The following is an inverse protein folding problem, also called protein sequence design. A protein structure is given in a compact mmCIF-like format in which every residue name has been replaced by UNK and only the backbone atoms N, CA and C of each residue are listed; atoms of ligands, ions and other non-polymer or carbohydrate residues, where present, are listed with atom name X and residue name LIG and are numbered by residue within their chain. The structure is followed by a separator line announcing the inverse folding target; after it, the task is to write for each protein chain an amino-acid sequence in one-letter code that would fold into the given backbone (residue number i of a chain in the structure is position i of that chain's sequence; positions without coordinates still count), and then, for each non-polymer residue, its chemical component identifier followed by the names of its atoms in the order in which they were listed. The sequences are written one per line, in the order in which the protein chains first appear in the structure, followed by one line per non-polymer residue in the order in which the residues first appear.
data_IF_207570849669
#
_entry.id   IF_207570849669
#
_cell.length_a   1.000
_cell.length_b   1.000
_cell.length_c   1.000
_cell.angle_alpha   90.00
_cell.angle_beta   90.00
_cell.angle_gamma   90.00
#
_symmetry.space_group_name_H-M   'P 1'
#
loop_
_entity.id
_entity.type
_entity.pdbx_description
1 polymer ?
#
# COMPACT_ATOMS: atom_id res chain seq x y z
N UNK A 1 12.11 -10.45 -15.05
CA UNK A 1 10.92 -9.43 -14.85
C UNK A 1 11.27 -8.98 -13.00
N UNK A 2 11.09 -7.86 -12.91
CA UNK A 2 11.15 -7.65 -11.26
C UNK A 2 9.40 -7.39 -10.91
N UNK A 3 9.14 -7.81 -10.20
CA UNK A 3 7.32 -7.75 -9.92
C UNK A 3 7.37 -6.31 -8.64
N UNK A 4 7.00 -5.40 -8.97
CA UNK A 4 7.00 -4.47 -8.32
C UNK A 4 5.69 -4.17 -7.67
N UNK A 5 5.26 -4.35 -6.59
CA UNK A 5 3.62 -3.60 -5.65
C UNK A 5 4.28 -2.33 -5.27
N UNK A 6 2.38 -1.24 -5.25
CA UNK A 6 2.20 -0.75 -4.89
C UNK A 6 2.85 -0.31 -3.03
N UNK A 7 3.58 0.63 -2.90
CA UNK A 7 3.52 1.03 -1.51
C UNK A 7 2.74 1.28 -0.74
N UNK A 8 1.91 0.83 -0.05
CA UNK A 8 0.85 1.41 0.63
C UNK A 8 1.70 2.25 1.82
N UNK A 9 2.14 1.69 2.58
CA UNK A 9 3.13 2.33 3.40
C UNK A 9 3.31 4.06 3.11
N UNK A 10 4.03 4.21 1.60
CA UNK A 10 4.51 5.57 1.28
C UNK A 10 2.94 6.21 0.85
N UNK A 11 1.96 5.59 0.16
CA UNK A 11 0.28 5.82 0.33
C UNK A 11 0.05 6.67 1.00
N UNK A 12 -0.14 5.69 2.53
CA UNK A 12 -0.76 6.44 3.73
C UNK A 12 -0.02 7.46 4.65
N UNK A 13 1.70 7.51 3.89
CA UNK A 13 2.34 8.49 4.27
C UNK A 13 1.90 9.86 3.51
N UNK A 14 1.81 9.74 2.81
CA UNK A 14 1.54 11.44 1.68
C UNK A 14 0.10 11.80 1.88
N UNK A 15 -0.47 11.22 2.40
CA UNK A 15 -2.07 11.50 2.80
C UNK A 15 -1.91 12.06 4.17
N UNK A 16 -0.89 10.99 5.29
CA UNK A 16 -0.76 12.07 6.65
C UNK A 16 -0.21 13.48 6.06
N UNK A 17 1.20 13.68 5.05
CA UNK A 17 1.84 14.66 5.32
C UNK A 17 1.00 16.00 4.39
N UNK A 18 -0.35 15.65 3.85
CA UNK A 18 -1.70 16.56 3.70
C UNK A 18 -2.63 16.74 5.02
N UNK A 19 -2.35 16.15 6.19
CA UNK A 19 -2.88 15.98 7.23
C UNK A 19 -4.24 14.96 7.95
N UNK A 20 -4.31 13.98 6.79
CA UNK A 20 -4.97 13.05 7.16
C UNK A 20 -4.84 11.74 7.84
N UNK A 21 -5.22 11.95 9.13
CA UNK A 21 -4.80 11.08 10.04
C UNK A 21 -5.62 9.48 9.55
N UNK A 22 -5.29 8.72 10.22
CA UNK A 22 -5.94 7.35 10.00
C UNK A 22 -7.45 7.12 10.03
N UNK A 23 -7.91 7.98 10.81
CA UNK A 23 -9.59 8.13 11.02
C UNK A 23 -9.83 9.06 10.46
N UNK A 24 -9.26 9.82 9.20
CA UNK A 24 -10.00 10.84 8.22
C UNK A 24 -9.77 9.92 7.18
N UNK A 25 -8.48 8.96 7.00
CA UNK A 25 -8.78 8.03 5.85
C UNK A 25 -10.11 6.85 6.28
N UNK A 26 -10.18 6.64 7.25
CA UNK A 26 -11.16 5.76 7.07
C UNK A 26 -12.67 6.34 7.26
N UNK A 27 -12.48 7.81 7.68
CA UNK A 27 -13.70 8.64 6.77
C UNK A 27 -14.35 8.35 5.86
N UNK A 28 -13.02 8.85 4.82
CA UNK A 28 -13.41 9.42 3.70
C UNK A 28 -13.27 7.82 2.99
N UNK A 29 -13.46 6.91 2.85
CA UNK A 29 -13.79 5.07 2.59
C UNK A 29 -14.88 5.43 3.25
N UNK A 30 -15.56 6.29 3.83
CA UNK A 30 -17.18 5.26 4.27
C UNK A 30 -17.17 4.48 5.06
N UNK A 31 -16.17 4.55 5.82
CA UNK A 31 -16.27 3.51 7.22
C UNK A 31 -15.91 2.18 6.94
N UNK A 32 -15.78 2.04 5.38
CA UNK A 32 -15.59 0.55 4.50
C UNK A 32 -14.15 0.43 5.08
N UNK A 33 -13.34 0.73 5.57
CA UNK A 33 -11.84 0.71 6.08
C UNK A 33 -12.04 1.29 7.46
N UNK A 34 -11.92 0.45 8.22
CA UNK A 34 -11.61 1.02 9.82
C UNK A 34 -10.41 1.62 9.93
N UNK A 35 -10.41 2.11 11.11
CA UNK A 35 -9.31 3.14 11.30
C UNK A 35 -8.06 2.13 11.26
N UNK A 36 -8.47 0.96 12.66
CA UNK A 36 -7.80 0.14 12.80
C UNK A 36 -6.77 -0.60 11.53
N UNK A 37 -7.57 -1.14 10.82
CA UNK A 37 -7.19 -1.46 9.64
C UNK A 37 -6.03 -0.75 9.00
N UNK A 38 -6.31 0.52 8.49
CA UNK A 38 -5.77 2.04 8.07
C UNK A 38 -4.03 1.69 8.90
N UNK A 39 -4.54 1.71 10.03
CA UNK A 39 -3.20 1.89 10.75
C UNK A 39 -2.34 0.65 10.68
N UNK A 40 -2.99 -1.00 10.29
CA UNK A 40 -2.00 -2.12 10.07
C UNK A 40 -1.47 -2.02 8.89
N UNK A 41 -2.08 -1.40 8.09
CA UNK A 41 -1.44 -1.07 6.51
C UNK A 41 -0.13 -0.24 6.52
N UNK A 42 -0.17 0.96 7.59
CA UNK A 42 0.83 1.83 7.76
C UNK A 42 1.86 1.30 8.41
N UNK A 43 1.75 0.63 9.16
CA UNK A 43 2.98 -0.44 10.06
C UNK A 43 3.18 -1.56 9.19
N UNK A 44 2.48 -2.08 7.77
CA UNK A 44 3.27 -2.81 7.49
C UNK A 44 2.97 -4.18 8.02
N UNK A 45 1.71 -4.58 8.74
CA UNK A 45 1.50 -5.51 9.27
C UNK A 45 0.93 -6.49 8.43
N UNK A 46 -0.04 -5.74 8.10
CA UNK A 46 -0.92 -6.29 6.31
C UNK A 46 -1.21 -5.28 5.38
N UNK A 47 -1.53 -6.18 4.09
CA UNK A 47 -2.06 -5.54 2.65
C UNK A 47 -3.03 -5.14 2.70
N UNK A 48 -3.68 -4.33 2.45
CA UNK A 48 -5.20 -4.61 1.62
C UNK A 48 -5.35 -5.27 0.94
N UNK A 49 -6.45 -6.17 0.94
CA UNK A 49 -6.86 -6.78 -0.17
C UNK A 49 -6.84 -5.65 -1.72
N UNK A 50 -7.48 -6.33 -2.94
CA UNK A 50 -7.60 -5.53 -4.18
C UNK A 50 -8.71 -4.33 -4.07
N UNK A 51 -9.52 -4.74 -3.68
CA UNK A 51 -11.12 -3.66 -3.72
C UNK A 51 -10.82 -2.83 -2.40
N UNK A 52 -10.13 -2.98 -1.21
CA UNK A 52 -9.63 -1.78 -0.44
C UNK A 52 -8.28 -0.96 -0.57
N UNK A 53 -7.60 -1.58 -1.74
CA UNK A 53 -6.45 -0.78 -2.05
C UNK A 53 -7.36 0.21 -3.59
N UNK A 54 -7.84 -0.58 -4.05
CA UNK A 54 -8.55 0.75 -5.35
C UNK A 54 -8.98 1.73 -4.55
N UNK A 55 -9.62 1.23 -2.99
CA UNK A 55 -10.48 3.01 -2.72
C UNK A 55 -9.42 3.90 -2.03
N UNK A 56 -8.34 3.06 -1.27
CA UNK A 56 -6.98 3.67 -0.88
C UNK A 56 -6.59 5.12 -1.75
N UNK A 57 -6.34 4.25 -2.88
CA UNK A 57 -5.86 4.50 -3.78
C UNK A 57 -6.86 5.99 -4.67
N UNK A 58 -7.80 5.55 -4.72
CA UNK A 58 -8.93 7.01 -5.39
C UNK A 58 -8.72 7.84 -4.25
N UNK A 59 -8.45 7.73 -2.77
CA UNK A 59 -8.28 8.91 -2.19
C UNK A 59 -7.46 9.62 -1.96
N UNK A 60 -5.88 8.57 -2.37
CA UNK A 60 -4.93 9.04 -2.66
C UNK A 60 -4.64 9.90 -3.73
N UNK A 61 -5.21 9.63 -5.10
CA UNK A 61 -5.17 10.51 -6.23
C UNK A 61 -6.07 11.81 -6.59
N UNK A 62 -6.87 11.55 -5.47
CA UNK A 62 -8.05 12.64 -5.13
C UNK A 62 -7.55 13.54 -4.13
N UNK A 63 -6.97 13.88 -2.75
CA UNK A 63 -5.93 14.29 -2.36
C UNK A 63 -5.23 15.12 -2.99
N UNK A 64 -4.09 14.21 -3.40
CA UNK A 64 -2.88 14.94 -3.88
C UNK A 64 -2.85 15.36 -5.39
N UNK A 65 -3.97 15.39 -5.98
CA UNK A 65 -3.96 15.40 -7.56
C UNK A 65 -3.11 14.70 -8.20
N UNK A 66 -2.44 13.71 -7.77
CA UNK A 66 -1.77 12.55 -8.69
C UNK A 66 -2.29 11.43 -9.66
N UNK A 67 -2.11 10.94 -10.83
CA UNK A 67 -2.97 9.58 -11.05
C UNK A 67 -1.91 8.85 -10.33
N UNK A 68 -2.56 7.66 -10.53
CA UNK A 68 -2.35 6.01 -10.37
C UNK A 68 -1.17 5.65 -10.71
N UNK A 69 -0.53 6.05 -11.91
CA UNK A 69 0.96 6.01 -12.61
C UNK A 69 1.93 6.68 -11.53
N UNK A 70 1.90 7.78 -10.63
CA UNK A 70 2.44 8.18 -10.49
C UNK A 70 2.75 7.43 -8.57
N UNK A 71 1.77 6.59 -8.39
CA UNK A 71 1.81 5.84 -7.33
C UNK A 71 3.05 5.28 -6.98
N UNK A 72 3.76 4.91 -5.29
CA UNK A 72 4.88 5.01 -5.14
C UNK A 72 4.72 3.04 -4.88
N UNK A 73 6.26 2.52 -6.07
CA UNK A 73 5.74 1.14 -5.98
C UNK A 73 7.19 0.56 -4.90
N UNK A 74 7.05 -0.40 -3.98
CA UNK A 74 7.67 -1.07 -4.16
C UNK A 74 8.13 -2.19 -4.78
N UNK A 75 9.84 -2.74 -5.18
CA UNK A 75 10.37 -3.57 -5.36
C UNK A 75 9.71 -4.85 -4.71
N UNK A 76 9.29 -6.05 -5.12
CA UNK A 76 8.97 -7.33 -4.40
C UNK A 76 10.59 -7.89 -4.77
N UNK A 77 10.80 -8.49 -3.30
CA UNK A 77 11.83 -9.40 -3.36
C UNK A 77 10.80 -10.83 -3.43
N UNK A 78 11.52 -11.06 -4.48
CA UNK A 78 11.47 -12.80 -4.71
C UNK A 78 12.21 -13.64 -3.77
N UNK A 79 11.18 -14.15 -2.47
CA UNK A 79 12.13 -14.90 -1.80
C UNK A 79 12.72 -16.07 -1.85
N UNK A 80 14.12 -15.79 -2.52
CA UNK A 80 14.58 -16.90 -2.89
C UNK A 80 14.03 -18.13 -2.35
N UNK A 81 13.85 -18.90 -3.84
CA UNK A 81 13.57 -20.07 -2.97
C UNK A 81 14.48 -20.97 -2.51
N UNK A 82 14.09 -21.57 -1.37
CA UNK A 82 15.05 -22.52 -0.65
C UNK A 82 15.82 -23.95 -1.05
N UNK A 83 14.58 -24.21 -2.50
CA UNK A 83 14.83 -25.02 -2.95
C UNK A 83 16.27 -25.13 -3.76
N UNK A 84 16.42 -23.49 -4.00
CA UNK A 84 17.80 -23.77 -5.49
C UNK A 84 18.92 -25.01 -4.99
N UNK A 85 18.80 -25.58 -4.97
CA UNK A 85 20.24 -26.85 -4.85
C UNK A 85 20.99 -26.36 -6.01
N UNK A 86 21.83 -25.93 -5.16
CA UNK A 86 23.45 -25.86 -5.87
C UNK A 86 23.71 -27.09 -6.61
N UNK A 87 23.90 -27.38 -7.46
CA UNK A 87 24.17 -28.29 -8.55
C UNK A 87 25.47 -27.88 -8.37
N UNK A 88 26.49 -28.46 -7.58
CA UNK A 88 28.05 -28.03 -7.72
C UNK A 88 28.64 -28.93 -9.28
N UNK A 89 29.41 -29.08 -10.12
CA UNK A 89 29.70 -30.18 -10.96
C UNK A 89 31.04 -30.54 -10.50
#
# INVERSE_FOLDING_TARGET
MKQTGIDWREILFDLRRLGLMPKDVSREAYGTISEAAIRSYTEEINEPSHIRGEIILAIWCEKTGKSRDQAPMRPFLLRSNPLARVVRA
#
